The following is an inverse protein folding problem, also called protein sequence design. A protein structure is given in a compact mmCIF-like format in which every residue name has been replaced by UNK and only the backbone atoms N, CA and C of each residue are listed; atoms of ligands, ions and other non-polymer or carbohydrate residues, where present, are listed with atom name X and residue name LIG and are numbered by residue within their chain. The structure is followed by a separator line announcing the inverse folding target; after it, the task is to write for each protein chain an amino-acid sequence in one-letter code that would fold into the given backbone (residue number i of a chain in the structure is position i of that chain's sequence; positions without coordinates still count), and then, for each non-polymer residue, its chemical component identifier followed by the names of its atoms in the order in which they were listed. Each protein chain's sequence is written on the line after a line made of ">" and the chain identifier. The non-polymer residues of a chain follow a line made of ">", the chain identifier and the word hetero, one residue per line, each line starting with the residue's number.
data_IF_065365918443
#
_entry.id   IF_065365918443
#
_cell.length_a   1.000
_cell.length_b   1.000
_cell.length_c   1.000
_cell.angle_alpha   90.00
_cell.angle_beta   90.00
_cell.angle_gamma   90.00
#
_symmetry.space_group_name_H-M   'P 1'
#
loop_
_entity.id
_entity.type
_entity.pdbx_description
1 polymer ?
#
# COMPACT_ATOMS: atom_id res chain seq x y z
N UNK A 1 -22.59 13.05 -22.22
CA UNK A 1 -21.53 11.77 -21.99
C UNK A 1 -20.14 12.18 -21.10
N UNK A 2 -20.45 11.98 -19.92
CA UNK A 2 -18.81 12.46 -19.48
C UNK A 2 -18.03 11.22 -19.30
N UNK A 3 -17.36 11.04 -20.32
CA UNK A 3 -16.04 10.02 -20.59
C UNK A 3 -15.26 10.14 -19.17
N UNK A 4 -15.65 8.75 -18.41
CA UNK A 4 -14.92 8.53 -17.35
C UNK A 4 -13.80 8.47 -18.01
N UNK A 5 -13.07 8.99 -17.59
CA UNK A 5 -11.34 8.13 -17.52
C UNK A 5 -11.38 6.99 -16.89
N UNK A 6 -10.37 5.59 -17.70
CA UNK A 6 -10.44 4.72 -17.16
C UNK A 6 -9.52 5.52 -15.21
N UNK A 7 -9.99 5.02 -14.14
CA UNK A 7 -8.86 4.94 -13.29
C UNK A 7 -7.24 5.11 -13.64
N UNK A 8 -6.66 5.96 -13.13
CA UNK A 8 -5.16 5.50 -12.80
C UNK A 8 -4.72 4.03 -12.31
N UNK A 9 -4.53 2.85 -13.06
CA UNK A 9 -4.30 1.45 -12.40
C UNK A 9 -3.29 1.68 -10.99
N UNK A 10 -2.61 2.51 -11.43
CA UNK A 10 -1.47 3.02 -9.88
C UNK A 10 -2.13 3.90 -8.91
N UNK A 11 -2.99 4.01 -9.03
CA UNK A 11 -4.06 4.91 -8.07
C UNK A 11 -4.96 3.70 -7.39
N UNK A 12 -5.31 2.62 -8.28
CA UNK A 12 -5.97 1.93 -7.81
C UNK A 12 -5.04 0.65 -6.90
N UNK A 13 -3.56 0.79 -7.04
CA UNK A 13 -2.74 0.00 -6.47
C UNK A 13 -2.17 0.54 -5.19
N UNK A 14 -2.16 1.96 -4.94
CA UNK A 14 -2.19 2.75 -3.79
C UNK A 14 -3.66 2.57 -2.97
N UNK A 15 -4.06 2.67 -3.66
CA UNK A 15 -5.83 2.22 -2.55
C UNK A 15 -5.45 1.25 -1.93
N UNK A 16 -5.17 -0.04 -2.64
CA UNK A 16 -4.92 -1.36 -2.45
C UNK A 16 -3.79 -1.82 -1.12
N UNK A 17 -2.65 -0.74 -1.32
CA UNK A 17 -1.72 -0.44 -0.20
C UNK A 17 -2.47 0.28 1.00
N UNK A 18 -3.12 1.23 0.87
CA UNK A 18 -3.58 1.47 1.75
C UNK A 18 -4.62 1.28 2.68
N UNK A 19 -5.18 0.14 2.17
CA UNK A 19 -5.69 -0.98 3.17
C UNK A 19 -5.04 -1.72 3.95
N UNK A 20 -4.19 -2.44 2.96
CA UNK A 20 -3.48 -2.96 3.22
C UNK A 20 -2.58 -2.60 3.90
N UNK A 21 -2.22 -1.81 4.65
CA UNK A 21 -1.46 -0.86 5.43
C UNK A 21 -1.68 -0.46 6.63
N UNK A 22 -3.15 0.26 6.65
CA UNK A 22 -3.94 0.41 7.40
C UNK A 22 -4.55 -0.56 8.46
N UNK A 23 -5.15 -2.09 7.62
CA UNK A 23 -5.36 -3.30 8.44
C UNK A 23 -4.23 -3.59 9.19
N UNK A 24 -2.77 -4.00 8.45
CA UNK A 24 -1.88 -4.20 9.48
C UNK A 24 -1.68 -3.37 10.65
N UNK A 25 -1.61 -2.15 10.44
CA UNK A 25 -1.35 -1.03 11.34
C UNK A 25 -2.25 -0.85 12.60
N UNK A 26 -3.45 -1.38 11.96
CA UNK A 26 -4.32 -1.36 13.25
C UNK A 26 -4.48 -2.59 13.93
N UNK A 27 -4.22 -3.80 13.67
CA UNK A 27 -3.15 -4.52 14.61
C UNK A 27 -2.27 -5.08 15.73
N UNK A 28 -1.40 -3.75 14.95
CA UNK A 28 -0.35 -3.50 16.10
C UNK A 28 -0.01 -2.38 16.93
N UNK A 29 -1.71 -1.17 16.61
CA UNK A 29 -1.64 -0.43 17.62
C UNK A 29 -2.75 -0.34 18.82
N UNK A 30 -2.64 0.06 19.74
CA UNK A 30 -4.11 0.09 20.75
C UNK A 30 -5.09 0.77 20.82
N UNK A 31 -6.51 0.26 20.87
CA UNK A 31 -7.81 0.89 19.62
C UNK A 31 -7.05 2.90 19.87
N UNK A 32 -7.01 3.05 20.98
CA UNK A 32 -7.21 5.10 21.05
C UNK A 32 -5.99 5.42 20.34
N UNK A 33 -4.93 5.05 19.96
CA UNK A 33 -3.78 5.61 19.04
C UNK A 33 -4.44 5.44 17.29
N UNK A 34 -5.93 4.34 16.80
CA UNK A 34 -5.89 4.16 15.92
C UNK A 34 -7.28 5.44 15.62
N UNK A 35 -6.36 6.32 14.28
CA UNK A 35 -7.21 7.73 13.61
C UNK A 35 -8.46 7.43 13.49
N UNK A 36 -9.49 8.45 13.81
CA UNK A 36 -10.58 8.18 13.04
C UNK A 36 -10.53 8.66 11.13
N UNK A 37 -11.27 8.33 10.77
CA UNK A 37 -11.41 8.30 9.21
C UNK A 37 -11.66 9.88 9.19
N UNK A 38 -10.70 10.45 8.02
CA UNK A 38 -10.77 11.73 7.89
C UNK A 38 -10.16 12.63 8.94
N UNK A 39 -9.05 12.04 10.48
CA UNK A 39 -8.65 12.90 11.13
C UNK A 39 -7.69 13.43 10.50
N UNK A 40 -6.86 14.93 10.54
CA UNK A 40 -6.03 15.95 10.33
C UNK A 40 -4.74 15.64 10.99
N UNK A 41 -5.06 14.74 12.05
CA UNK A 41 -3.84 14.95 13.33
C UNK A 41 -3.64 12.96 13.38
N UNK A 42 -2.26 12.37 13.50
CA UNK A 42 -2.33 11.66 13.39
C UNK A 42 -1.60 11.01 15.19
N UNK A 43 -1.50 9.93 15.70
CA UNK A 43 -1.35 9.58 17.31
C UNK A 43 0.60 9.32 16.91
N UNK A 44 1.36 10.07 17.42
CA UNK A 44 2.49 9.44 16.92
C UNK A 44 3.41 8.23 16.61
N UNK A 45 2.63 7.35 17.89
CA UNK A 45 2.50 5.48 17.57
C UNK A 45 2.05 5.07 16.59
N UNK A 46 0.76 5.63 15.72
CA UNK A 46 0.19 5.11 14.61
C UNK A 46 1.00 5.39 13.41
N UNK A 47 1.84 6.58 13.55
CA UNK A 47 2.44 7.26 12.30
C UNK A 47 3.49 6.42 12.63
N UNK A 48 4.38 5.78 13.41
CA UNK A 48 5.52 5.30 13.59
C UNK A 48 5.04 3.61 12.95
N UNK A 49 4.12 2.87 13.44
CA UNK A 49 3.81 1.39 13.26
C UNK A 49 3.65 1.52 11.49
N UNK A 50 2.81 2.62 10.66
CA UNK A 50 2.42 2.53 9.80
C UNK A 50 3.50 2.31 8.94
N UNK A 51 4.81 3.32 9.11
CA UNK A 51 6.16 3.41 8.64
C UNK A 51 6.55 2.31 8.47
N UNK A 52 6.64 1.26 9.85
CA UNK A 52 7.24 0.18 10.02
C UNK A 52 6.24 -1.18 9.03
N UNK A 53 5.60 -1.21 8.91
CA UNK A 53 4.49 -2.14 8.29
C UNK A 53 4.62 -1.49 6.79
N UNK A 54 4.67 -0.43 6.30
CA UNK A 54 4.95 -0.25 4.84
C UNK A 54 6.52 -0.48 4.40
N UNK A 55 7.48 -0.04 5.02
CA UNK A 55 8.92 -0.63 5.57
C UNK A 55 9.07 -2.33 5.17
N UNK A 56 8.28 -2.55 5.62
CA UNK A 56 8.58 -4.29 6.10
C UNK A 56 7.70 -4.72 4.76
N UNK A 57 7.04 -4.46 4.39
CA UNK A 57 6.39 -4.75 2.74
C UNK A 57 7.24 -4.57 1.48
N UNK A 58 7.74 -3.08 2.25
CA UNK A 58 9.12 -3.06 0.69
C UNK A 58 10.12 -4.03 0.72
N UNK A 59 10.58 -4.09 1.40
CA UNK A 59 11.63 -4.85 1.90
C UNK A 59 11.41 -6.73 1.59
N UNK A 60 10.12 -7.07 1.77
CA UNK A 60 9.43 -8.57 1.55
C UNK A 60 9.93 -8.41 -0.46
N UNK A 61 9.22 -7.51 -0.63
CA UNK A 61 9.03 -6.93 -2.17
C UNK A 61 10.16 -7.00 -3.03
N UNK A 62 11.53 -6.56 -2.42
CA UNK A 62 12.72 -5.57 -2.87
C UNK A 62 13.17 -7.57 -3.01
N UNK A 63 13.11 -8.25 -1.50
CA UNK A 63 13.82 -9.73 -1.68
C UNK A 63 13.65 -10.52 -2.54
N UNK A 64 11.70 -10.45 -3.10
CA UNK A 64 11.19 -11.05 -3.81
C UNK A 64 11.86 -11.89 -5.11
N UNK A 65 12.86 -11.79 -5.45
CA UNK A 65 14.16 -12.09 -7.17
C UNK A 65 13.67 -13.12 -7.52
N UNK A 66 12.48 -14.04 -6.93
CA UNK A 66 11.79 -15.05 -7.93
C UNK A 66 10.28 -14.25 -8.28
N UNK A 67 9.55 -14.79 -9.26
CA UNK A 67 8.48 -15.00 -9.76
C UNK A 67 7.34 -15.69 -8.42
N UNK A 68 7.67 -16.76 -7.84
CA UNK A 68 7.28 -17.47 -7.10
C UNK A 68 7.21 -16.52 -5.58
N UNK A 69 8.31 -16.70 -4.82
CA UNK A 69 8.86 -15.23 -4.09
C UNK A 69 7.85 -14.33 -3.94
N UNK A 70 7.50 -13.48 -5.14
CA UNK A 70 6.91 -12.18 -5.82
C UNK A 70 5.27 -12.61 -5.47
N UNK A 71 4.56 -14.03 -5.98
CA UNK A 71 3.77 -14.37 -6.02
C UNK A 71 2.99 -14.49 -4.08
N UNK A 72 3.85 -15.67 -3.91
CA UNK A 72 3.36 -15.39 -1.92
C UNK A 72 3.42 -14.52 -1.73
N UNK A 73 4.33 -13.40 -1.62
CA UNK A 73 4.37 -12.22 -0.75
C UNK A 73 3.59 -11.49 -1.38
N UNK A 74 2.75 -11.22 -2.75
CA UNK A 74 1.50 -10.65 -3.31
C UNK A 74 0.04 -11.23 -3.09
N UNK A 75 -0.29 -12.44 -3.06
CA UNK A 75 -1.07 -13.17 -2.39
C UNK A 75 -1.34 -12.73 -1.18
N UNK A 76 -0.56 -13.39 -0.51
CA UNK A 76 -0.74 -12.32 0.87
C UNK A 76 -0.92 -11.52 1.18
N UNK A 77 -1.01 -9.88 0.48
CA UNK A 77 -1.05 -9.06 0.24
C UNK A 77 -2.48 -9.03 0.07
N UNK A 78 -2.78 -9.11 -1.10
CA UNK A 78 -4.39 -9.11 -0.95
C UNK A 78 -5.30 -10.04 -0.58
N UNK A 79 -4.93 -10.96 -0.30
CA UNK A 79 -5.92 -11.38 0.70
C UNK A 79 -6.50 -11.30 1.77
N UNK A 80 -5.62 -10.24 2.42
CA UNK A 80 -5.47 -9.01 3.69
C UNK A 80 -6.40 -8.08 3.90
N UNK A 81 -6.62 -6.91 1.87
CA UNK A 81 -7.27 -6.37 2.31
C UNK A 81 -9.09 -6.90 2.09
N UNK A 82 -9.77 -6.15 2.68
CA UNK A 82 -11.24 -6.35 2.37
C UNK A 82 -11.96 -6.22 1.17
N UNK A 83 -12.84 -7.39 0.99
CA UNK A 83 -13.82 -7.59 -0.26
C UNK A 83 -14.33 -6.50 -0.77
N UNK A 84 -13.60 -5.85 -2.14
CA UNK A 84 -14.36 -4.97 -2.85
C UNK A 84 -13.85 -3.53 -2.65
N UNK A 85 -12.56 -3.36 -1.61
CA UNK A 85 -11.45 -2.66 -1.53
C UNK A 85 -10.30 -2.06 -2.66
N UNK A 86 -10.61 -3.49 -3.72
CA UNK A 86 -9.88 -3.03 -4.90
C UNK A 86 -11.06 -3.25 -5.81
N UNK A 87 -11.11 -2.37 -6.69
CA UNK A 87 -11.61 -2.92 -7.80
C UNK A 87 -11.35 -3.88 -8.94
N UNK A 88 -12.35 -4.67 -9.29
CA UNK A 88 -12.16 -6.10 -9.86
C UNK A 88 -11.52 -6.32 -11.20
N UNK A 89 -11.35 -4.54 -12.09
CA UNK A 89 -10.12 -4.72 -13.37
C UNK A 89 -8.94 -4.74 -13.31
N UNK A 90 -8.40 -3.54 -11.64
CA UNK A 90 -7.34 -3.73 -11.50
C UNK A 90 -6.88 -5.39 -10.60
N UNK A 91 -7.70 -5.12 -9.77
CA UNK A 91 -7.56 -7.60 -9.75
C UNK A 91 -7.00 -8.13 -10.75
N UNK A 92 -8.13 -8.11 -11.83
CA UNK A 92 -7.55 -8.91 -12.75
C UNK A 92 -6.34 -8.80 -13.91
N UNK A 93 -6.20 -7.36 -13.55
CA UNK A 93 -5.00 -6.62 -14.50
C UNK A 93 -3.69 -7.29 -13.61
N UNK A 94 -3.69 -7.12 -12.03
CA UNK A 94 -2.65 -7.10 -11.35
C UNK A 94 -2.03 -8.95 -11.19
N UNK A 95 -3.26 -9.71 -10.76
CA UNK A 95 -3.37 -10.90 -11.57
C UNK A 95 -2.60 -11.31 -12.62
N UNK A 96 -3.13 -10.89 -13.82
CA UNK A 96 -2.25 -11.20 -15.04
C UNK A 96 -1.14 -10.64 -15.16
N UNK A 97 -0.57 -9.64 -14.66
CA UNK A 97 0.75 -9.28 -15.08
C UNK A 97 1.72 -10.24 -13.72
N UNK A 98 1.15 -10.77 -12.61
CA UNK A 98 2.15 -11.45 -12.07
C UNK A 98 2.67 -12.87 -12.74
N UNK A 99 1.20 -13.64 -13.16
CA UNK A 99 0.99 -14.96 -14.57
C UNK A 99 2.10 -14.92 -14.89
N UNK A 100 1.92 -13.35 -15.72
CA UNK A 100 3.21 -13.16 -17.18
C UNK A 100 4.53 -13.00 -16.14
N UNK A 101 5.46 -14.02 -17.26
CA UNK A 101 6.56 -13.88 -16.96
C UNK A 101 7.67 -12.86 -17.33
N UNK A 102 7.30 -12.12 -18.17
CA UNK A 102 8.01 -10.65 -18.52
C UNK A 102 7.32 -9.31 -17.75
N UNK A 103 5.88 -9.41 -17.03
CA UNK A 103 5.65 -8.61 -16.82
C UNK A 103 5.21 -8.09 -15.07
N UNK A 104 5.72 -9.46 -14.30
CA UNK A 104 5.38 -9.54 -12.91
C UNK A 104 6.41 -8.91 -12.32
N UNK A 105 8.07 -8.51 -12.70
CA UNK A 105 8.67 -7.63 -11.94
C UNK A 105 8.13 -6.17 -12.17
N UNK A 106 7.35 -5.51 -13.38
CA UNK A 106 6.74 -4.20 -13.71
C UNK A 106 5.79 -3.91 -12.48
N UNK A 107 5.14 -5.50 -11.91
CA UNK A 107 4.39 -5.14 -10.81
C UNK A 107 4.81 -4.62 -10.05
N UNK A 108 6.18 -5.55 -9.91
CA UNK A 108 6.72 -5.04 -8.25
C UNK A 108 7.20 -4.30 -7.98
N UNK A 109 7.44 -3.19 -8.84
CA UNK A 109 8.46 -2.19 -9.31
C UNK A 109 7.44 -1.36 -9.01
N UNK A 110 5.98 -1.20 -9.64
CA UNK A 110 5.10 0.00 -9.46
C UNK A 110 4.83 -0.29 -7.82
N UNK A 111 4.93 -1.48 -7.03
CA UNK A 111 4.53 -1.38 -5.51
C UNK A 111 5.38 -1.47 -5.34
N UNK A 112 6.40 -1.44 -5.20
CA UNK A 112 7.87 -0.90 -4.40
C UNK A 112 7.67 0.52 -4.38
N UNK A 113 7.30 1.14 -5.96
CA UNK A 113 7.25 2.68 -5.84
C UNK A 113 6.33 3.28 -5.51
N UNK A 114 4.89 2.85 -5.01
CA UNK A 114 3.96 3.49 -4.47
C UNK A 114 4.08 3.27 -2.93
N UNK A 115 5.11 2.27 -2.51
CA UNK A 115 5.48 2.25 -0.81
C UNK A 115 6.50 3.13 -0.53
N UNK A 116 7.34 3.66 -1.25
CA UNK A 116 8.29 4.53 -1.21
C UNK A 116 7.96 5.90 -0.84
N UNK A 117 6.93 6.45 -1.55
CA UNK A 117 6.32 7.43 -0.77
C UNK A 117 5.57 7.46 0.29
N UNK A 118 5.26 6.24 1.05
CA UNK A 118 4.67 5.80 2.08
C UNK A 118 5.74 5.87 4.03
N UNK A 119 6.90 5.88 2.61
CA UNK A 119 8.27 5.56 4.16
C UNK A 119 8.56 6.74 4.36
N UNK A 120 8.12 7.99 3.27
CA UNK A 120 8.59 9.87 3.62
C UNK A 120 7.76 10.81 3.32
N UNK A 121 6.84 10.16 4.58
CA UNK A 121 6.06 11.42 5.43
C UNK A 121 7.36 12.56 5.98
N UNK A 122 7.65 13.79 4.99
CA UNK A 122 8.80 14.65 5.62
C UNK A 122 8.24 15.10 6.62
N UNK A 123 9.35 15.26 7.47
CA UNK A 123 9.54 16.26 8.77
C UNK A 123 8.66 17.31 8.17
N UNK A 124 9.04 18.13 7.39
CA UNK A 124 8.85 19.32 6.90
C UNK A 124 7.38 19.93 7.03
N UNK A 125 6.54 18.98 7.40
CA UNK A 125 5.15 19.98 7.76
C UNK A 125 5.09 19.94 9.61
N UNK A 126 6.13 18.94 10.31
CA UNK A 126 5.67 19.32 11.66
C UNK A 126 6.43 20.81 11.94
N UNK A 127 7.40 21.00 11.36
CA UNK A 127 8.02 21.96 11.65
C UNK A 127 7.27 23.42 11.44
N UNK A 128 6.17 23.51 10.76
CA UNK A 128 5.81 25.18 10.30
C UNK A 128 4.41 25.30 11.28
N UNK A 129 4.15 24.81 12.69
CA UNK A 129 3.08 25.36 13.88
C UNK A 129 3.78 25.85 14.56
N UNK A 130 5.29 25.71 14.86
CA UNK A 130 5.74 26.32 16.08
C UNK A 130 6.40 27.51 15.63
N UNK A 131 5.96 28.55 15.21
CA UNK A 131 6.28 29.53 14.45
C UNK A 131 5.68 30.60 14.91
#
# INVERSE_FOLDING_TARGET
>A
MKKSEPPDWVSSVRNMLYFYLRERAERRCAPHEIPERGASHFHPAWAKVWRNVASDLYYRLRSARTRRLFADCFTQTICSIPQGSLDEKTLERMVFMMQDSKQWEDLRDVLMLCLSSTSYISKDKVQKEDQ
#
